data_IF_250019833929
#
_entry.id   IF_250019833929
#
_cell.length_a   1.000
_cell.length_b   1.000
_cell.length_c   1.000
_cell.angle_alpha   90.00
_cell.angle_beta   90.00
_cell.angle_gamma   90.00
#
_symmetry.space_group_name_H-M   'P 1'
#
loop_
_entity.id
_entity.type
_entity.pdbx_description
1 polymer ?
#
# COMPACT_ATOMS: atom_id res chain seq x y z
N UNK A 1 -8.99 11.49 18.64
CA UNK A 1 -9.03 11.41 17.49
C UNK A 1 -10.17 11.37 16.77
N UNK A 2 -10.73 12.24 16.33
CA UNK A 2 -12.15 12.27 15.21
C UNK A 2 -11.58 11.45 14.21
N UNK A 3 -12.64 10.15 13.90
CA UNK A 3 -12.23 9.96 12.39
C UNK A 3 -13.40 10.57 11.83
N UNK A 4 -13.69 11.10 10.97
CA UNK A 4 -15.21 11.25 10.06
C UNK A 4 -14.75 10.07 9.49
N UNK A 5 -16.15 9.03 8.79
CA UNK A 5 -15.84 7.95 7.47
C UNK A 5 -17.12 8.63 6.73
N UNK A 6 -16.49 8.55 5.38
CA UNK A 6 -16.97 9.00 4.15
C UNK A 6 -18.08 7.77 3.20
N UNK A 7 -18.78 7.59 4.40
CA UNK A 7 -20.00 6.33 3.74
C UNK A 7 -21.17 6.62 4.36
N UNK A 8 -22.21 7.02 3.56
CA UNK A 8 -23.59 7.12 3.43
C UNK A 8 -24.34 7.73 5.16
N UNK A 9 -23.37 8.13 5.85
CA UNK A 9 -24.42 7.83 7.34
C UNK A 9 -23.13 9.10 8.35
N UNK A 10 -23.34 10.76 8.39
CA UNK A 10 -22.27 11.31 8.89
C UNK A 10 -22.12 11.07 10.41
N UNK A 11 -21.58 10.17 10.67
CA UNK A 11 -21.54 9.11 11.59
C UNK A 11 -19.84 9.68 12.38
N UNK A 12 -19.48 10.66 13.68
CA UNK A 12 -18.27 11.15 13.81
C UNK A 12 -18.45 10.16 15.69
N UNK A 13 -17.09 9.11 14.98
CA UNK A 13 -16.62 8.55 16.56
C UNK A 13 -15.47 9.25 17.24
N UNK A 14 -15.96 9.07 18.52
CA UNK A 14 -14.51 10.05 19.12
C UNK A 14 -13.93 9.01 20.05
N UNK A 15 -12.56 8.24 19.68
CA UNK A 15 -11.32 7.98 20.11
C UNK A 15 -10.84 8.85 21.19
N UNK A 16 -11.01 8.34 22.62
CA UNK A 16 -10.54 8.68 23.88
C UNK A 16 -9.82 7.59 24.51
N UNK A 17 -8.28 7.72 24.54
CA UNK A 17 -7.54 6.96 25.77
C UNK A 17 -6.18 8.19 26.55
N UNK A 18 -5.42 7.43 27.42
CA UNK A 18 -4.25 7.89 27.72
C UNK A 18 -3.27 8.24 26.87
N UNK A 19 -3.40 7.55 25.62
CA UNK A 19 -2.74 7.67 24.80
C UNK A 19 -3.03 7.25 22.84
N UNK A 20 -2.95 7.41 21.93
CA UNK A 20 -3.96 7.09 21.27
C UNK A 20 -2.45 6.37 19.81
N UNK A 21 -2.69 5.37 19.19
CA UNK A 21 -1.97 4.67 17.70
C UNK A 21 -1.99 4.69 16.60
N UNK A 22 -1.85 5.39 16.04
CA UNK A 22 -2.41 5.36 14.19
C UNK A 22 -1.75 4.55 13.74
N UNK A 23 -2.70 3.13 13.35
CA UNK A 23 -1.82 2.40 12.52
C UNK A 23 -2.22 1.56 11.05
N UNK A 24 -2.56 2.59 10.25
CA UNK A 24 -3.76 2.97 9.24
C UNK A 24 -2.74 2.75 7.89
N UNK A 25 -1.50 2.48 8.16
CA UNK A 25 -0.35 2.04 6.86
C UNK A 25 -0.28 3.52 6.40
N UNK A 26 1.10 3.19 5.63
CA UNK A 26 1.77 4.57 5.13
C UNK A 26 0.84 5.55 4.71
N UNK A 27 -0.60 4.92 3.42
CA UNK A 27 -0.96 6.36 2.84
C UNK A 27 -2.66 6.51 3.96
N UNK A 28 -3.16 5.58 4.38
CA UNK A 28 -3.86 5.82 5.43
C UNK A 28 -4.02 6.72 6.67
N UNK A 29 -2.64 6.71 7.59
CA UNK A 29 -2.26 6.95 8.27
C UNK A 29 -1.80 8.27 8.34
N UNK A 30 -1.12 8.85 7.08
CA UNK A 30 -1.08 10.44 6.13
C UNK A 30 -2.15 10.95 6.37
N UNK A 31 -2.99 10.44 5.76
CA UNK A 31 -4.27 10.88 5.08
C UNK A 31 -4.65 11.62 6.79
N UNK A 32 -5.11 10.68 7.48
CA UNK A 32 -5.56 10.94 8.66
C UNK A 32 -5.20 12.27 9.56
N UNK A 33 -3.84 11.87 9.54
CA UNK A 33 -2.75 13.16 10.53
C UNK A 33 -3.47 14.57 9.91
N UNK A 34 -2.97 14.27 8.09
CA UNK A 34 -3.38 15.83 7.49
C UNK A 34 -4.83 16.01 7.36
N UNK A 35 -6.24 15.22 7.63
CA UNK A 35 -7.36 15.18 7.77
C UNK A 35 -7.64 15.87 9.43
N UNK A 36 -6.76 15.65 10.33
CA UNK A 36 -6.48 15.91 11.87
C UNK A 36 -6.04 17.36 11.91
N UNK A 37 -5.42 17.88 10.80
CA UNK A 37 -4.53 19.19 10.99
C UNK A 37 -2.93 19.27 11.28
N UNK A 38 -2.76 18.25 11.32
CA UNK A 38 -1.11 17.57 11.20
C UNK A 38 -0.67 17.45 10.48
N UNK A 39 0.11 18.28 9.59
CA UNK A 39 0.79 17.96 8.54
C UNK A 39 1.22 19.53 7.96
N UNK A 40 1.77 19.74 6.77
CA UNK A 40 2.10 21.07 6.12
C UNK A 40 1.64 22.38 6.16
N UNK A 41 1.57 23.33 6.78
CA UNK A 41 1.12 24.36 7.15
C UNK A 41 0.21 25.04 5.43
N UNK A 42 0.87 24.71 4.36
CA UNK A 42 0.65 25.32 3.00
C UNK A 42 -1.05 24.09 2.76
N UNK A 43 -0.71 23.12 2.43
CA UNK A 43 -1.28 22.49 2.53
C UNK A 43 -2.55 22.11 2.70
N UNK A 44 -2.62 22.45 4.28
CA UNK A 44 -3.69 22.40 5.00
C UNK A 44 -4.56 23.91 5.04
N UNK A 45 -4.24 24.33 4.51
CA UNK A 45 -4.65 25.97 4.76
C UNK A 45 -5.37 25.89 2.94
N UNK A 46 -4.72 25.02 2.09
CA UNK A 46 -5.27 25.05 0.57
C UNK A 46 -6.00 24.40 0.92
N UNK A 47 -6.59 23.20 1.48
CA UNK A 47 -7.98 22.64 1.59
C UNK A 47 -8.95 22.70 3.00
N UNK A 48 -8.63 24.31 3.43
CA UNK A 48 -9.19 25.03 4.58
C UNK A 48 -9.66 24.08 5.93
N UNK A 49 -8.90 23.54 6.21
CA UNK A 49 -8.10 22.49 7.37
C UNK A 49 -7.53 23.36 8.48
N UNK A 50 -7.82 23.35 9.65
CA UNK A 50 -6.87 24.31 10.81
C UNK A 50 -5.93 23.50 10.87
N UNK A 51 -5.20 24.35 11.07
CA UNK A 51 -3.71 23.61 11.52
C UNK A 51 -3.36 23.53 12.97
N UNK A 52 -3.37 22.85 13.15
CA UNK A 52 -3.13 22.43 14.84
C UNK A 52 -1.44 22.17 15.01
N UNK A 53 -0.91 21.35 13.94
CA UNK A 53 0.77 21.04 14.04
C UNK A 53 1.10 21.11 12.57
N UNK A 54 2.06 22.31 12.30
CA UNK A 54 2.92 22.32 11.42
C UNK A 54 3.91 21.63 11.15
N UNK A 55 3.72 20.35 10.51
CA UNK A 55 4.50 19.28 10.41
C UNK A 55 5.04 18.93 8.71
N UNK A 56 6.02 19.48 7.72
CA UNK A 56 5.87 19.27 6.86
C UNK A 56 6.52 17.80 6.06
N UNK A 57 6.99 16.84 6.91
CA UNK A 57 7.31 15.50 6.57
C UNK A 57 5.81 14.74 6.93
N UNK A 58 4.64 15.41 6.71
CA UNK A 58 3.84 13.93 6.58
C UNK A 58 2.99 14.08 5.36
N UNK A 59 2.70 13.37 4.70
CA UNK A 59 2.13 12.83 3.45
C UNK A 59 3.57 12.75 2.59
N UNK A 60 5.43 12.57 3.14
CA UNK A 60 6.42 12.91 1.86
C UNK A 60 6.82 11.90 2.45
N UNK A 61 8.23 11.61 1.53
CA UNK A 61 8.93 10.63 1.57
C UNK A 61 8.15 8.81 1.10
N UNK A 62 7.07 9.15 0.40
CA UNK A 62 6.38 7.78 0.13
C UNK A 62 7.56 6.79 -0.72
N UNK A 63 8.50 5.77 -0.72
CA UNK A 63 8.94 4.80 -1.01
C UNK A 63 8.13 3.85 -1.30
N UNK A 64 8.08 3.07 -2.76
CA UNK A 64 7.75 1.88 -2.92
C UNK A 64 8.72 1.29 -3.80
N UNK A 65 8.49 0.35 -4.17
CA UNK A 65 9.80 -0.82 -5.20
C UNK A 65 8.63 -1.07 -6.20
N UNK A 66 9.48 -0.12 -7.33
CA UNK A 66 8.95 -0.37 -8.66
C UNK A 66 9.02 -2.09 -9.40
N UNK A 67 8.12 -2.33 -9.86
CA UNK A 67 7.53 -3.84 -10.65
C UNK A 67 7.62 -3.98 -12.07
N UNK A 68 7.98 -4.53 -12.76
CA UNK A 68 7.98 -4.88 -13.84
C UNK A 68 7.51 -6.77 -13.71
N UNK A 69 6.29 -6.60 -14.36
CA UNK A 69 5.77 -8.15 -14.46
C UNK A 69 5.87 -9.44 -15.80
N UNK A 70 6.65 -10.03 -16.31
CA UNK A 70 7.01 -10.57 -17.14
C UNK A 70 6.11 -12.04 -17.25
N UNK A 71 5.47 -11.96 -18.38
CA UNK A 71 4.44 -13.33 -18.10
C UNK A 71 5.02 -14.09 -19.27
N UNK A 72 5.29 -15.45 -18.70
CA UNK A 72 5.70 -16.43 -20.22
C UNK A 72 4.90 -17.88 -20.10
N UNK A 73 4.74 -18.49 -21.31
CA UNK A 73 3.65 -19.43 -21.53
C UNK A 73 4.72 -20.72 -21.20
N UNK A 74 3.79 -21.63 -20.02
CA UNK A 74 4.16 -22.48 -19.98
C UNK A 74 3.99 -23.62 -20.88
N UNK A 75 4.90 -24.93 -21.09
CA UNK A 75 4.49 -26.15 -21.82
C UNK A 75 3.75 -26.96 -21.04
N UNK A 76 3.85 -27.11 -19.86
CA UNK A 76 3.00 -27.84 -18.43
C UNK A 76 2.11 -26.96 -17.96
N UNK A 77 0.87 -27.34 -17.48
CA UNK A 77 0.41 -26.55 -16.68
C UNK A 77 0.87 -26.16 -15.10
N UNK A 78 0.52 -24.93 -15.01
CA UNK A 78 0.71 -24.19 -14.26
C UNK A 78 -0.17 -24.42 -12.88
N UNK A 79 0.32 -23.99 -11.51
CA UNK A 79 -0.51 -24.01 -10.29
C UNK A 79 -2.20 -23.85 -10.69
N UNK A 80 -2.30 -22.33 -11.20
CA UNK A 80 -4.18 -21.81 -11.32
C UNK A 80 -4.56 -23.10 -12.44
N UNK A 81 -4.27 -23.77 -13.54
CA UNK A 81 -4.77 -24.63 -14.24
C UNK A 81 -4.17 -26.52 -13.75
N UNK A 82 -3.61 -27.05 -12.99
CA UNK A 82 -3.23 -28.16 -12.39
C UNK A 82 -3.90 -28.11 -11.07
N UNK A 83 -3.89 -27.37 -9.87
CA UNK A 83 -4.23 -27.38 -8.49
C UNK A 83 -5.75 -27.15 -8.54
N UNK A 84 -6.65 -26.25 -9.18
CA UNK A 84 -7.64 -26.09 -9.33
C UNK A 84 -8.68 -27.04 -9.74
N UNK A 85 -9.15 -28.17 -8.48
CA UNK A 85 -9.97 -29.05 -8.78
C UNK A 85 -10.76 -29.39 -7.85
N UNK A 86 -11.84 -30.04 -8.19
CA UNK A 86 -12.94 -30.21 -6.82
C UNK A 86 -12.26 -31.34 -5.47
N UNK A 87 -11.20 -32.17 -5.85
CA UNK A 87 -10.73 -32.53 -4.96
C UNK A 87 -9.61 -31.79 -4.06
N UNK A 88 -8.62 -31.36 -4.64
CA UNK A 88 -7.98 -29.89 -3.44
C UNK A 88 -9.11 -28.59 -3.14
N UNK A 89 -10.27 -28.47 -4.10
CA UNK A 89 -10.98 -27.74 -3.19
C UNK A 89 -11.72 -28.69 -1.87
N UNK A 90 -12.40 -29.74 -1.74
CA UNK A 90 -12.37 -30.36 -0.69
C UNK A 90 -11.89 -30.45 0.30
N UNK A 91 -10.41 -30.64 0.39
CA UNK A 91 -8.79 -30.89 0.98
C UNK A 91 -8.85 -29.29 1.58
N UNK A 92 -8.93 -28.37 0.73
CA UNK A 92 -8.81 -26.97 1.51
C UNK A 92 -9.94 -26.87 2.29
N UNK A 93 -11.24 -27.43 1.94
CA UNK A 93 -12.67 -26.78 2.85
C UNK A 93 -12.06 -27.94 4.09
N UNK A 94 -11.84 -28.66 4.19
CA UNK A 94 -12.53 -30.08 5.13
C UNK A 94 -11.23 -29.69 6.14
N UNK A 95 -9.63 -29.53 5.45
CA UNK A 95 -8.91 -29.69 6.38
C UNK A 95 -7.59 -28.74 6.50
N UNK A 96 -7.77 -27.74 5.58
CA UNK A 96 -7.06 -26.43 5.74
C UNK A 96 -6.03 -26.52 4.88
N UNK A 97 -5.60 -27.95 3.84
CA UNK A 97 -3.96 -28.49 3.39
C UNK A 97 -4.93 -28.26 1.80
N UNK A 98 -3.27 -28.38 0.89
CA UNK A 98 -3.42 -29.09 0.21
C UNK A 98 -2.92 -27.80 -1.01
N UNK A 99 -2.84 -27.50 -2.67
CA UNK A 99 -2.13 -26.78 -2.88
C UNK A 99 -3.18 -25.49 -3.22
N UNK A 100 -4.63 -25.36 -2.78
CA UNK A 100 -4.85 -24.02 -2.53
C UNK A 100 -4.84 -23.12 -1.52
N UNK A 101 -3.92 -23.73 -0.73
CA UNK A 101 -3.08 -22.74 0.43
C UNK A 101 -1.65 -22.22 0.00
N UNK A 102 -1.16 -22.29 -1.16
CA UNK A 102 0.13 -21.92 -1.59
C UNK A 102 -0.25 -20.40 -2.10
N UNK A 103 0.68 -19.46 -2.29
CA UNK A 103 0.35 -18.11 -2.73
C UNK A 103 0.67 -17.86 -4.24
N UNK A 104 1.28 -18.60 -5.11
CA UNK A 104 1.95 -19.09 -6.10
C UNK A 104 3.39 -18.68 -6.29
N UNK A 105 4.23 -18.25 -5.15
CA UNK A 105 5.38 -17.78 -5.04
C UNK A 105 6.35 -19.01 -4.89
N UNK A 106 7.01 -19.54 -5.12
CA UNK A 106 7.59 -20.62 -4.65
C UNK A 106 8.97 -20.75 -4.43
N UNK A 107 9.67 -19.59 -5.53
CA UNK A 107 11.06 -19.14 -5.88
C UNK A 107 11.12 -17.13 -5.54
N UNK A 108 11.91 -17.14 -4.62
CA UNK A 108 12.75 -15.71 -4.51
C UNK A 108 14.16 -15.55 -5.39
N UNK A 109 14.02 -14.40 -5.87
CA UNK A 109 16.30 -14.36 -6.42
C UNK A 109 16.46 -12.93 -6.66
N UNK A 110 17.14 -12.46 -5.89
CA UNK A 110 17.78 -11.29 -5.55
C UNK A 110 19.39 -11.20 -6.28
N UNK A 111 19.39 -10.13 -7.31
CA UNK A 111 20.11 -9.99 -8.60
C UNK A 111 20.68 -8.55 -8.19
N UNK A 112 22.27 -8.46 -7.47
CA UNK A 112 22.54 -7.13 -7.28
C UNK A 112 22.56 -6.53 -8.91
N UNK A 113 21.78 -5.10 -9.30
CA UNK A 113 22.31 -4.32 -10.12
C UNK A 113 23.33 -3.21 -10.25
N UNK A 114 24.72 -3.49 -10.66
CA UNK A 114 25.68 -2.35 -10.49
C UNK A 114 25.12 -1.14 -11.41
N UNK A 115 25.62 -0.16 -10.17
CA UNK A 115 25.02 1.44 -10.53
C UNK A 115 25.38 2.14 -11.58
N UNK A 116 25.02 2.72 -12.73
CA UNK A 116 25.34 2.29 -14.17
C UNK A 116 24.45 3.02 -14.62
N UNK A 117 23.22 3.26 -13.89
CA UNK A 117 21.78 3.64 -14.36
C UNK A 117 21.39 5.54 -13.76
N UNK A 118 22.13 5.91 -13.31
CA UNK A 118 22.20 7.43 -12.63
C UNK A 118 22.58 8.55 -14.36
N UNK A 119 23.13 7.97 -15.36
CA UNK A 119 23.46 8.86 -15.81
C UNK A 119 22.14 9.08 -17.06
N UNK A 120 20.89 8.12 -17.24
CA UNK A 120 20.27 8.37 -18.56
C UNK A 120 18.82 8.72 -17.60
N UNK A 121 18.39 8.81 -16.14
CA UNK A 121 17.27 9.55 -15.43
C UNK A 121 17.65 10.69 -14.89
N UNK A 122 19.07 11.68 -15.36
CA UNK A 122 19.14 13.00 -14.84
C UNK A 122 18.44 14.10 -16.30
N UNK A 123 17.86 13.43 -17.53
CA UNK A 123 17.85 14.25 -18.62
C UNK A 123 16.41 14.67 -18.97
N UNK A 124 15.59 14.13 -17.64
CA UNK A 124 13.99 14.25 -17.48
C UNK A 124 13.92 15.28 -16.83
N UNK A 125 14.54 16.55 -16.54
CA UNK A 125 14.06 17.63 -16.09
C UNK A 125 12.40 17.63 -16.77
N UNK A 126 10.85 17.21 -15.93
CA UNK A 126 10.11 17.06 -16.19
C UNK A 126 9.74 18.94 -15.98
N UNK A 127 9.04 19.85 -17.10
CA UNK A 127 8.89 21.14 -16.50
C UNK A 127 7.72 21.00 -15.64
N UNK A 128 7.67 22.15 -14.89
CA UNK A 128 6.40 22.13 -13.80
C UNK A 128 5.36 22.40 -14.85
N UNK A 129 4.61 21.64 -14.58
CA UNK A 129 2.55 21.98 -14.90
C UNK A 129 1.69 21.46 -13.62
#
# INVERSE_FOLDING_TARGET
VIVKRTSSLDKEEFIKGKEVILSAGTVGSAQILLLSGIGPREELQKHQIPVIVDLPGVGKNLQDHIMTILVYQSKIPTLSTRDLTPENLQKWATQGKGPLTSTGSESLGCSHCYRELSVLLDKTQAPDI
#
